data_IF_392240352346
#
_entry.id   IF_392240352346
#
_cell.length_a   1.000
_cell.length_b   1.000
_cell.length_c   1.000
_cell.angle_alpha   90.00
_cell.angle_beta   90.00
_cell.angle_gamma   90.00
#
_symmetry.space_group_name_H-M   'P 1'
#
loop_
_entity.id
_entity.type
_entity.pdbx_description
1 polymer ?
#
# COMPACT_ATOMS: atom_id res chain seq x y z
N UNK A 1 -33.68 -23.02 2.16
CA UNK A 1 -33.42 -21.50 2.03
C UNK A 1 -32.06 -21.32 2.53
N UNK A 2 -31.16 -21.72 1.41
CA UNK A 2 -29.55 -21.91 1.86
C UNK A 2 -29.23 -20.52 2.28
N UNK A 3 -28.40 -19.95 3.53
CA UNK A 3 -27.60 -18.71 3.50
C UNK A 3 -26.95 -19.09 2.80
N UNK A 4 -26.37 -18.81 1.61
CA UNK A 4 -25.23 -18.29 0.92
C UNK A 4 -24.66 -17.02 1.89
N UNK A 5 -23.53 -17.70 3.19
CA UNK A 5 -22.67 -16.73 3.20
C UNK A 5 -21.71 -16.17 1.95
N UNK A 6 -21.76 -14.79 2.00
CA UNK A 6 -20.55 -14.92 1.23
C UNK A 6 -19.16 -14.19 2.29
N UNK A 7 -18.38 -15.18 2.08
CA UNK A 7 -17.12 -14.89 2.87
C UNK A 7 -16.64 -13.82 2.25
N UNK A 8 -16.42 -12.28 3.10
CA UNK A 8 -15.61 -11.72 2.56
C UNK A 8 -13.99 -12.05 2.74
N UNK A 9 -13.55 -11.59 1.61
CA UNK A 9 -11.90 -11.96 1.31
C UNK A 9 -11.36 -10.91 2.40
N UNK A 10 -10.16 -10.81 2.39
CA UNK A 10 -9.23 -9.95 2.97
C UNK A 10 -8.22 -9.91 2.39
N UNK A 11 -7.70 -8.75 1.96
CA UNK A 11 -6.57 -8.04 0.67
C UNK A 11 -5.57 -7.30 1.70
N UNK A 12 -4.12 -7.80 1.80
CA UNK A 12 -3.20 -6.44 2.33
C UNK A 12 -2.76 -6.18 1.24
N UNK A 13 -2.78 -4.62 1.11
CA UNK A 13 -2.30 -3.65 0.43
C UNK A 13 -1.42 -3.07 0.59
N UNK A 14 -0.39 -2.46 -0.17
CA UNK A 14 0.75 -1.41 0.57
C UNK A 14 1.55 -0.60 -1.31
N UNK A 15 1.37 0.72 -1.00
CA UNK A 15 1.88 1.56 -2.15
C UNK A 15 3.11 2.27 -2.29
N UNK A 16 3.91 1.86 -3.23
CA UNK A 16 5.42 2.55 -2.84
C UNK A 16 5.16 3.48 -4.09
N UNK A 17 5.96 4.59 -3.51
CA UNK A 17 5.38 6.24 -4.52
C UNK A 17 6.88 6.70 -4.71
N UNK A 18 7.11 7.84 -5.72
CA UNK A 18 8.64 8.29 -5.58
C UNK A 18 8.45 9.77 -4.57
N UNK A 19 9.63 9.61 -3.49
CA UNK A 19 9.48 10.44 -2.92
C UNK A 19 11.06 11.64 -2.20
N UNK A 20 11.75 12.51 -2.23
CA UNK A 20 12.50 13.25 -2.15
C UNK A 20 12.29 14.34 -1.04
N UNK A 21 13.70 15.03 -1.11
CA UNK A 21 13.33 16.21 -0.08
C UNK A 21 12.04 17.50 -0.13
N UNK A 22 11.86 17.01 -1.43
CA UNK A 22 11.02 18.23 -1.54
C UNK A 22 9.53 17.56 -1.95
N UNK A 23 9.15 16.88 -3.01
CA UNK A 23 8.27 15.99 -2.68
C UNK A 23 8.29 14.73 -1.73
N UNK A 24 7.73 15.66 -0.95
CA UNK A 24 7.42 14.08 -0.05
C UNK A 24 6.04 14.57 1.22
N UNK A 25 5.14 13.41 1.39
CA UNK A 25 3.89 13.74 2.58
C UNK A 25 4.27 14.39 3.52
N UNK A 26 5.36 14.76 4.05
CA UNK A 26 6.21 15.09 5.23
C UNK A 26 5.66 16.96 5.37
N UNK A 27 6.27 17.09 4.09
CA UNK A 27 6.65 18.41 3.37
C UNK A 27 5.60 19.00 2.93
N UNK A 28 4.40 18.56 2.50
CA UNK A 28 3.65 18.96 1.60
C UNK A 28 2.33 18.55 1.87
N UNK A 29 2.36 18.18 2.83
CA UNK A 29 0.64 17.33 3.20
C UNK A 29 -0.25 15.80 2.06
N UNK A 30 -0.99 15.26 2.25
CA UNK A 30 -1.35 14.31 1.33
C UNK A 30 -1.60 14.43 0.18
N UNK A 31 -2.64 15.78 -0.01
CA UNK A 31 -2.89 16.20 -1.45
C UNK A 31 -1.62 17.27 -2.19
N UNK A 32 -1.29 17.77 -1.50
CA UNK A 32 0.10 18.21 -1.96
C UNK A 32 1.05 17.80 -2.56
N UNK A 33 1.16 16.22 -1.91
CA UNK A 33 2.13 15.42 -2.29
C UNK A 33 1.84 14.73 -3.21
N UNK A 34 0.81 13.81 -3.26
CA UNK A 34 -0.18 13.29 -4.53
C UNK A 34 -0.42 14.31 -6.02
N UNK A 35 -0.48 15.53 -5.87
CA UNK A 35 -0.56 16.07 -6.75
C UNK A 35 0.92 17.03 -7.13
N UNK A 36 1.78 16.83 -6.64
CA UNK A 36 3.69 17.14 -6.93
C UNK A 36 3.90 17.04 -8.51
N UNK A 37 4.56 17.35 -9.42
CA UNK A 37 4.55 16.99 -10.62
C UNK A 37 5.44 15.91 -10.64
N UNK A 38 6.18 15.72 -9.73
CA UNK A 38 7.22 14.41 -9.33
C UNK A 38 6.85 13.51 -8.87
N UNK A 39 5.21 13.04 -8.46
CA UNK A 39 4.67 12.53 -7.71
C UNK A 39 4.41 10.97 -8.68
N UNK A 40 5.02 9.83 -8.17
CA UNK A 40 5.17 8.56 -8.98
C UNK A 40 4.30 7.69 -8.39
N UNK A 41 3.17 7.15 -8.50
CA UNK A 41 2.78 5.74 -7.78
C UNK A 41 3.24 4.76 -8.36
N UNK A 42 4.42 4.23 -8.37
CA UNK A 42 5.14 3.00 -9.20
C UNK A 42 4.68 1.81 -9.10
N UNK A 43 4.53 1.54 -7.82
CA UNK A 43 4.07 0.27 -7.56
C UNK A 43 3.12 -0.12 -6.68
N UNK A 44 2.37 -0.97 -6.74
CA UNK A 44 1.61 -1.80 -5.25
C UNK A 44 1.48 -3.04 -5.43
N UNK A 45 1.76 -3.42 -3.94
CA UNK A 45 1.59 -5.15 -4.13
C UNK A 45 0.17 -5.12 -3.11
N UNK A 46 -0.11 -6.69 -3.89
CA UNK A 46 -1.93 -6.76 -3.19
C UNK A 46 -2.15 -8.32 -2.76
N UNK A 47 -1.91 -9.00 -1.64
CA UNK A 47 -1.85 -10.17 -1.64
C UNK A 47 -2.97 -10.53 -0.47
N UNK A 48 -3.81 -12.01 -1.52
CA UNK A 48 -5.25 -11.88 -0.83
C UNK A 48 -5.67 -13.00 -0.37
N UNK A 49 -6.06 -13.58 0.92
CA UNK A 49 -6.39 -14.81 1.66
C UNK A 49 -6.89 -15.77 0.87
N UNK A 50 -7.63 -15.58 -0.64
CA UNK A 50 -8.32 -16.39 -1.72
C UNK A 50 -7.02 -16.40 -2.68
N UNK A 51 -5.85 -16.54 -2.34
CA UNK A 51 -4.46 -16.94 -3.35
C UNK A 51 -4.00 -15.42 -4.05
N UNK A 52 -4.81 -14.64 -4.65
CA UNK A 52 -4.24 -13.19 -5.56
C UNK A 52 -3.24 -12.81 -4.68
N UNK A 53 -1.75 -12.51 -5.59
CA UNK A 53 -0.38 -12.31 -5.33
C UNK A 53 0.35 -11.14 -6.38
N UNK A 54 -0.26 -10.16 -6.65
CA UNK A 54 -0.09 -8.80 -7.57
C UNK A 54 1.13 -8.40 -6.74
N UNK A 55 2.13 -8.00 -7.94
CA UNK A 55 3.11 -6.67 -7.33
C UNK A 55 3.52 -6.32 -8.92
N UNK A 56 2.82 -5.01 -8.57
CA UNK A 56 3.31 -4.40 -10.06
C UNK A 56 2.74 -2.63 -10.55
N UNK A 57 2.68 -2.30 -11.63
CA UNK A 57 1.94 -0.95 -11.75
C UNK A 57 0.80 -1.02 -11.11
N UNK A 58 0.29 0.25 -10.35
CA UNK A 58 -1.12 0.38 -10.08
C UNK A 58 -2.29 0.23 -11.32
N UNK A 59 -2.20 0.64 -12.45
CA UNK A 59 -2.67 0.61 -13.66
C UNK A 59 -3.08 -0.85 -13.96
N UNK A 60 -2.02 -1.92 -13.70
CA UNK A 60 -2.42 -2.91 -14.16
C UNK A 60 -2.97 -3.85 -13.19
N UNK A 61 -3.36 -3.39 -12.64
CA UNK A 61 -3.98 -4.14 -10.88
C UNK A 61 -5.58 -4.19 -10.74
N UNK A 62 -6.49 -5.04 -11.30
CA UNK A 62 -7.70 -5.57 -11.83
C UNK A 62 -8.15 -5.42 -10.23
N UNK A 63 -8.51 -3.94 -9.95
CA UNK A 63 -8.99 -2.93 -8.63
C UNK A 63 -10.70 -3.79 -8.21
N UNK A 64 -11.49 -4.23 -8.83
CA UNK A 64 -12.41 -4.75 -9.16
C UNK A 64 -12.72 -5.74 -8.15
N UNK A 65 -11.72 -6.76 -7.86
CA UNK A 65 -10.99 -7.93 -6.77
C UNK A 65 -11.08 -7.07 -5.64
N UNK A 66 -11.29 -5.91 -5.12
CA UNK A 66 -11.57 -5.37 -3.89
C UNK A 66 -13.10 -5.51 -3.13
N UNK A 67 -13.82 -5.46 -4.31
CA UNK A 67 -15.12 -5.13 -4.41
C UNK A 67 -16.13 -5.96 -3.05
N UNK A 68 -16.64 -5.55 -2.40
CA UNK A 68 -17.58 -5.77 -1.33
C UNK A 68 -16.13 -6.85 -0.33
N UNK A 69 -14.95 -6.46 -0.62
CA UNK A 69 -13.75 -7.24 0.59
C UNK A 69 -13.71 -5.95 1.44
N UNK A 70 -12.52 -7.08 2.20
CA UNK A 70 -12.03 -5.90 3.18
C UNK A 70 -10.46 -5.83 2.70
N UNK A 71 -10.18 -4.47 2.86
CA UNK A 71 -8.80 -4.28 2.65
C UNK A 71 -7.95 -3.82 4.09
N UNK A 72 -6.60 -4.61 4.15
CA UNK A 72 -5.77 -4.07 5.39
C UNK A 72 -4.52 -3.75 4.20
N UNK A 73 -4.26 -2.17 5.01
CA UNK A 73 -2.69 -1.74 4.73
C UNK A 73 -2.43 -1.22 6.03
N UNK A 74 -0.83 -0.63 6.29
CA UNK A 74 -0.54 -1.05 7.40
C UNK A 74 0.20 1.09 7.13
N UNK A 75 -0.70 2.04 7.95
CA UNK A 75 -0.61 3.50 7.74
C UNK A 75 -1.83 3.30 6.75
N UNK A 76 -2.82 2.46 6.45
CA UNK A 76 -4.01 2.78 5.65
C UNK A 76 -4.83 4.34 5.34
N UNK A 77 -4.23 5.17 5.90
CA UNK A 77 -5.05 6.64 5.89
C UNK A 77 -4.04 6.87 4.41
N UNK A 78 -2.70 6.51 4.35
CA UNK A 78 -1.68 6.79 3.23
C UNK A 78 -2.58 6.28 1.92
N UNK A 79 -2.27 5.08 2.11
CA UNK A 79 -2.97 3.82 0.89
C UNK A 79 -4.64 4.31 0.35
N UNK A 80 -5.39 4.49 1.49
CA UNK A 80 -6.75 4.89 0.96
C UNK A 80 -6.66 6.34 0.25
N UNK A 81 -5.88 6.81 0.99
CA UNK A 81 -6.04 8.54 0.42
C UNK A 81 -4.99 8.48 -1.02
N UNK A 82 -4.40 7.79 -1.08
CA UNK A 82 -3.51 7.79 -2.33
C UNK A 82 -4.51 6.79 -3.56
N UNK A 83 -5.27 5.57 -3.02
CA UNK A 83 -6.13 5.24 -3.74
C UNK A 83 -7.05 6.23 -4.56
N UNK A 84 -7.99 6.58 -3.67
CA UNK A 84 -8.56 7.34 -4.02
C UNK A 84 -8.35 8.68 -4.54
N UNK A 85 -7.31 9.48 -4.54
CA UNK A 85 -6.86 10.62 -5.46
C UNK A 85 -6.21 10.02 -6.85
N UNK A 86 -6.01 8.86 -6.66
CA UNK A 86 -5.97 8.36 -8.33
C UNK A 86 -6.82 7.79 -9.25
N UNK A 87 -8.19 7.51 -8.37
CA UNK A 87 -9.42 7.14 -9.05
C UNK A 87 -9.86 8.54 -9.11
N UNK A 88 -9.98 9.23 -8.79
CA UNK A 88 -10.14 11.26 -8.99
C UNK A 88 -9.49 11.49 -10.13
N UNK A 89 -8.20 10.97 -10.32
CA UNK A 89 -7.39 11.39 -11.41
C UNK A 89 -7.27 10.82 -12.32
N UNK A 90 -8.13 9.53 -12.58
CA UNK A 90 -8.65 8.75 -13.52
C UNK A 90 -7.33 7.79 -14.17
N UNK A 91 -6.20 7.63 -12.72
CA UNK A 91 -5.01 6.76 -12.86
C UNK A 91 -4.96 5.50 -12.89
N UNK A 92 -6.22 4.83 -12.50
CA UNK A 92 -6.95 3.72 -12.24
C UNK A 92 -8.04 3.70 -11.89
N UNK A 93 -8.97 2.27 -12.16
CA UNK A 93 -10.35 2.11 -12.09
C UNK A 93 -11.02 2.24 -10.52
N UNK A 94 -12.31 2.59 -10.36
CA UNK A 94 -12.72 2.57 -9.08
C UNK A 94 -13.01 1.16 -8.57
N UNK A 95 -13.10 0.73 -7.28
CA UNK A 95 -13.76 -0.27 -6.95
C UNK A 95 -14.17 0.15 -4.98
N UNK A 96 -15.05 -0.74 -4.70
CA UNK A 96 -15.94 -0.50 -3.77
C UNK A 96 -15.66 -1.51 -2.33
N UNK A 97 -14.49 -1.37 -1.69
CA UNK A 97 -13.74 -2.37 -0.92
C UNK A 97 -15.32 -1.75 0.43
N UNK A 98 -15.66 -3.06 0.82
CA UNK A 98 -17.13 -3.46 2.35
C UNK A 98 -15.80 -2.37 3.27
N UNK A 99 -14.71 -2.51 3.50
CA UNK A 99 -13.98 -1.87 4.81
C UNK A 99 -12.79 -1.53 4.75
N UNK A 100 -12.06 -0.56 4.79
CA UNK A 100 -10.39 -0.73 4.71
C UNK A 100 -10.07 -0.37 6.25
N UNK A 101 -8.89 -1.18 6.81
CA UNK A 101 -8.60 -1.62 8.10
C UNK A 101 -6.81 -1.43 8.38
N UNK A 102 -6.42 0.06 9.30
CA UNK A 102 -5.22 0.35 9.42
C UNK A 102 -4.47 -0.99 10.44
N UNK A 103 -3.80 -1.66 10.10
CA UNK A 103 -3.05 -2.65 10.66
C UNK A 103 -2.20 -1.86 12.04
N UNK A 104 -1.05 -0.80 11.18
CA UNK A 104 -0.78 -0.14 12.51
C UNK A 104 -1.76 0.57 13.67
N UNK A 105 -3.00 0.71 13.28
CA UNK A 105 -3.73 1.16 14.45
C UNK A 105 -4.10 -0.14 15.64
N UNK A 106 -4.27 -1.16 14.43
CA UNK A 106 -4.85 -2.60 15.28
C UNK A 106 -3.33 -3.15 16.16
N UNK A 107 -2.47 -3.18 15.92
CA UNK A 107 -1.31 -3.08 16.77
C UNK A 107 -1.11 -2.56 17.88
N UNK A 108 -1.40 -1.15 17.74
CA UNK A 108 -1.00 -0.26 18.63
C UNK A 108 -2.16 -0.34 19.63
N UNK A 109 -3.33 -0.76 19.84
CA UNK A 109 -4.59 -1.13 20.06
C UNK A 109 -4.49 -2.22 21.13
N UNK A 110 -3.61 -3.27 20.17
CA UNK A 110 -3.14 -4.47 21.26
C UNK A 110 -1.71 -3.93 22.30
N UNK A 111 -1.20 -2.79 22.40
CA UNK A 111 -0.21 -2.30 23.02
C UNK A 111 1.43 -2.60 22.17
N UNK A 112 1.23 -3.17 20.97
CA UNK A 112 2.67 -3.47 20.67
C UNK A 112 3.32 -2.20 19.87
N UNK A 113 4.82 -2.14 19.02
CA UNK A 113 4.92 -1.36 18.63
C UNK A 113 4.33 -0.59 17.45
N UNK A 114 3.66 0.52 17.14
CA UNK A 114 2.92 0.57 15.75
C UNK A 114 3.78 0.29 14.53
N UNK A 115 4.86 0.60 14.56
CA UNK A 115 5.70 0.80 13.43
C UNK A 115 5.90 -1.10 12.58
N UNK A 116 5.45 -1.26 11.59
CA UNK A 116 5.97 -2.73 10.60
C UNK A 116 6.77 -3.72 11.44
N UNK A 117 8.21 -3.11 11.10
CA UNK A 117 9.42 -3.40 11.94
C UNK A 117 8.91 -3.82 13.06
N UNK A 118 8.54 -2.88 14.17
CA UNK A 118 8.44 -3.32 15.80
C UNK A 118 7.61 -4.09 15.73
N UNK A 119 6.22 -4.24 15.51
CA UNK A 119 5.12 -5.29 15.44
C UNK A 119 5.73 -6.56 14.92
N UNK A 120 6.25 -6.76 13.52
CA UNK A 120 6.33 -7.78 13.53
C UNK A 120 7.50 -8.07 14.11
N UNK A 121 8.11 -7.91 14.45
CA UNK A 121 9.56 -8.45 15.67
C UNK A 121 8.56 -8.87 16.79
N UNK A 122 7.97 -7.93 16.99
CA UNK A 122 7.46 -8.57 18.50
C UNK A 122 6.25 -9.53 18.34
N UNK A 123 5.73 -9.63 17.28
CA UNK A 123 4.44 -10.76 17.15
C UNK A 123 5.19 -11.96 16.26
N UNK A 124 5.77 -12.21 15.97
CA UNK A 124 6.71 -12.98 14.78
C UNK A 124 8.05 -13.64 14.58
N UNK A 125 8.79 -13.03 14.89
CA UNK A 125 10.21 -12.94 15.56
C UNK A 125 10.87 -12.74 14.07
N UNK A 126 10.33 -11.50 13.07
CA UNK A 126 10.99 -11.48 12.04
C UNK A 126 11.21 -9.99 11.92
N UNK A 127 12.82 -10.20 11.49
CA UNK A 127 13.51 -8.91 10.95
C UNK A 127 12.83 -8.30 9.59
N UNK A 128 12.13 -7.49 9.83
CA UNK A 128 11.74 -6.37 8.63
C UNK A 128 12.87 -5.75 8.46
N UNK A 129 14.02 -5.98 6.95
CA UNK A 129 14.76 -4.80 6.34
C UNK A 129 14.26 -3.84 5.62
N UNK A 130 14.50 -2.63 5.90
CA UNK A 130 13.80 -1.05 5.42
C UNK A 130 15.28 -0.55 4.77
N UNK A 131 16.39 -1.30 4.44
CA UNK A 131 17.18 -0.65 3.37
C UNK A 131 16.91 -0.53 2.21
N UNK A 132 16.73 -1.10 1.57
CA UNK A 132 15.74 -1.24 0.35
C UNK A 132 15.07 0.07 0.38
N UNK A 133 14.09 0.61 1.14
CA UNK A 133 13.21 2.05 1.00
C UNK A 133 13.98 3.48 1.02
N UNK A 134 15.13 3.01 1.96
CA UNK A 134 16.34 4.29 2.50
C UNK A 134 17.02 4.54 0.90
N UNK A 135 17.09 3.71 0.53
CA UNK A 135 17.66 3.48 -0.78
C UNK A 135 16.78 4.36 -2.20
N UNK A 136 15.52 4.09 -1.81
CA UNK A 136 14.49 4.56 -3.00
C UNK A 136 14.87 6.47 -3.58
N UNK A 137 15.13 7.19 -2.04
CA UNK A 137 14.74 8.32 -2.33
C UNK A 137 15.14 9.15 -3.45
N UNK A 138 14.38 10.05 -3.90
CA UNK A 138 15.34 10.72 -5.13
C UNK A 138 15.20 9.61 -6.40
N UNK A 139 14.34 8.55 -6.36
CA UNK A 139 14.81 7.45 -7.78
C UNK A 139 13.34 7.52 -8.12
N UNK A 140 13.21 7.60 -9.52
CA UNK A 140 12.03 7.23 -10.55
C UNK A 140 12.22 6.20 -10.71
N UNK A 141 11.19 5.17 -11.21
CA UNK A 141 11.11 3.47 -11.69
C UNK A 141 12.04 3.68 -12.60
N UNK A 142 11.28 4.14 -13.51
CA UNK A 142 12.61 4.31 -14.64
C UNK A 142 14.34 4.62 -14.39
N UNK A 143 14.24 5.23 -13.65
CA UNK A 143 16.19 5.37 -13.05
C UNK A 143 16.27 4.15 -12.19
N UNK A 144 15.96 3.25 -11.80
CA UNK A 144 16.01 2.33 -10.73
C UNK A 144 16.98 0.99 -11.41
N UNK A 145 17.94 0.61 -10.70
CA UNK A 145 18.51 -0.17 -11.07
C UNK A 145 17.52 -1.73 -11.00
N UNK A 146 17.53 -2.18 -12.24
CA UNK A 146 17.04 -3.40 -12.02
C UNK A 146 17.18 -4.85 -10.46
N UNK A 147 18.05 -4.79 -9.99
CA UNK A 147 18.69 -5.25 -8.62
C UNK A 147 17.92 -4.81 -7.55
N UNK A 148 17.78 -3.51 -7.89
CA UNK A 148 16.64 -3.08 -6.69
C UNK A 148 15.22 -2.79 -7.09
N UNK A 149 14.94 -3.19 -8.20
CA UNK A 149 13.58 -3.34 -8.77
C UNK A 149 12.71 -4.81 -8.43
N UNK A 150 14.22 -5.99 -8.54
CA UNK A 150 13.80 -6.83 -8.06
C UNK A 150 13.50 -6.88 -6.52
N UNK A 151 14.11 -6.48 -5.49
CA UNK A 151 14.08 -6.31 -4.40
C UNK A 151 12.77 -5.75 -3.51
N UNK A 152 11.86 -4.94 -4.74
CA UNK A 152 10.58 -4.10 -4.36
C UNK A 152 9.78 -5.48 -4.50
N UNK A 153 10.11 -6.05 -5.57
CA UNK A 153 8.93 -7.29 -5.94
C UNK A 153 9.04 -8.71 -4.58
#
# INVERSE_FOLDING_TARGET
MELNFTYMKTFALDFESYYDKVCSIRILGPLGYFGHPDFDAYMVSVVGDDGTNFVGHPKDFDWSLLDGNVVLSHNASFDETLYLFGVKQKWWDSCSPAEWHCTADLVAYCRLPRSLKGSTAEMFDLKVDKSTRDNMSGKKWADMPEDLKKKLR
#
